data_IF_148370687158
#
_entry.id   IF_148370687158
#
_cell.length_a   1.000
_cell.length_b   1.000
_cell.length_c   1.000
_cell.angle_alpha   90.00
_cell.angle_beta   90.00
_cell.angle_gamma   90.00
#
_symmetry.space_group_name_H-M   'P 1'
#
loop_
_entity.id
_entity.type
_entity.pdbx_description
1 polymer ?
#
# COMPACT_ATOMS: atom_id res chain seq x y z
N UNK A 1 19.75 -17.67 -11.88
CA UNK A 1 19.00 -17.04 -12.67
C UNK A 1 18.24 -15.65 -11.80
N UNK A 2 17.54 -16.29 -10.27
CA UNK A 2 17.37 -14.83 -9.52
C UNK A 2 18.30 -14.24 -8.82
N UNK A 3 19.64 -14.28 -9.00
CA UNK A 3 20.91 -13.62 -8.39
C UNK A 3 21.38 -12.64 -9.47
N UNK A 4 21.36 -12.28 -10.75
CA UNK A 4 21.71 -11.98 -11.75
C UNK A 4 20.80 -10.82 -12.01
N UNK A 5 19.10 -11.04 -11.22
CA UNK A 5 18.73 -9.46 -11.30
C UNK A 5 18.81 -8.39 -10.11
N UNK A 6 19.41 -9.16 -8.90
CA UNK A 6 19.53 -8.39 -7.53
C UNK A 6 20.96 -7.43 -7.41
N UNK A 7 21.65 -7.52 -8.61
CA UNK A 7 22.61 -6.31 -8.71
C UNK A 7 22.16 -5.01 -9.36
N UNK A 8 21.00 -5.57 -10.03
CA UNK A 8 20.50 -3.96 -11.14
C UNK A 8 19.60 -3.43 -10.73
N UNK A 9 18.90 -3.81 -10.03
CA UNK A 9 17.79 -4.13 -9.26
C UNK A 9 17.46 -2.76 -8.16
N UNK A 10 17.83 -1.88 -7.80
CA UNK A 10 18.02 -1.12 -6.61
C UNK A 10 17.37 -1.81 -5.69
N UNK A 11 17.54 -2.30 -4.55
CA UNK A 11 16.96 -2.67 -3.04
C UNK A 11 15.71 -1.56 -2.81
N UNK A 12 15.75 -0.42 -3.19
CA UNK A 12 14.87 0.38 -3.17
C UNK A 12 13.41 0.20 -4.09
N UNK A 13 13.32 -0.23 -5.38
CA UNK A 13 12.78 -0.12 -6.15
C UNK A 13 11.57 -1.37 -5.91
N UNK A 14 11.84 -2.49 -5.41
CA UNK A 14 10.74 -3.00 -4.55
C UNK A 14 9.68 -2.45 -4.01
N UNK A 15 10.33 -2.04 -2.73
CA UNK A 15 9.68 -1.07 -1.62
C UNK A 15 8.28 -0.52 -2.05
N UNK A 16 8.95 0.65 -3.13
CA UNK A 16 8.59 1.90 -3.80
C UNK A 16 7.51 0.85 -4.58
N UNK A 17 7.86 0.27 -5.67
CA UNK A 17 6.51 -0.48 -6.43
C UNK A 17 5.45 -1.46 -5.74
N UNK A 18 6.20 -1.63 -4.78
CA UNK A 18 4.63 -2.49 -3.87
C UNK A 18 3.52 -1.45 -2.85
N UNK A 19 4.15 -0.35 -2.82
CA UNK A 19 3.64 0.84 -2.26
C UNK A 19 2.95 1.41 -3.19
N UNK A 20 3.28 1.76 -4.51
CA UNK A 20 2.68 2.18 -5.69
C UNK A 20 1.32 1.79 -5.86
N UNK A 21 1.29 0.02 -5.88
CA UNK A 21 0.87 -0.69 -6.22
C UNK A 21 -0.37 -0.64 -5.37
N UNK A 22 0.21 -1.16 -3.90
CA UNK A 22 -0.72 -0.86 -2.64
C UNK A 22 -1.40 0.68 -2.89
N UNK A 23 -1.36 1.92 -3.07
CA UNK A 23 -1.89 2.77 -3.23
C UNK A 23 -3.11 2.44 -4.14
N UNK A 24 -2.65 2.27 -5.24
CA UNK A 24 -3.75 2.39 -6.46
C UNK A 24 -4.74 1.53 -5.82
N UNK A 25 -4.58 -0.02 -5.48
CA UNK A 25 -5.57 -1.37 -5.01
C UNK A 25 -6.50 -0.87 -3.94
N UNK A 26 -5.53 0.14 -2.89
CA UNK A 26 -6.18 0.97 -1.78
C UNK A 26 -7.10 1.98 -2.17
N UNK A 27 -6.35 2.83 -3.24
CA UNK A 27 -7.79 3.80 -3.55
C UNK A 27 -8.96 3.25 -4.80
N UNK A 28 -8.85 1.89 -5.53
CA UNK A 28 -10.21 1.50 -6.05
C UNK A 28 -10.85 0.48 -5.02
N UNK A 29 -10.05 -0.03 -4.22
CA UNK A 29 -11.24 -0.80 -3.29
C UNK A 29 -11.64 -0.41 -2.11
N UNK A 30 -11.39 0.86 -1.46
CA UNK A 30 -11.88 1.56 -0.52
C UNK A 30 -11.44 0.83 0.97
N UNK A 31 -10.51 0.24 0.84
CA UNK A 31 -10.53 -0.62 2.62
C UNK A 31 -9.06 -0.78 2.56
N UNK A 32 -8.20 -0.48 3.57
CA UNK A 32 -6.65 -0.95 3.76
C UNK A 32 -7.26 -2.36 4.21
N UNK A 33 -7.79 -2.81 4.78
CA UNK A 33 -7.73 -4.13 5.63
C UNK A 33 -8.02 -5.20 4.33
N UNK A 34 -8.65 -5.16 3.29
CA UNK A 34 -8.81 -5.87 2.32
C UNK A 34 -7.78 -5.87 1.20
N UNK A 35 -6.86 -4.63 1.24
CA UNK A 35 -5.94 -4.32 1.09
C UNK A 35 -4.67 -5.39 1.37
N UNK A 36 -4.20 -5.28 2.36
CA UNK A 36 -2.96 -6.29 3.21
C UNK A 36 -3.83 -7.65 2.89
N UNK A 37 -4.91 -8.32 2.85
CA UNK A 37 -5.19 -9.54 3.23
C UNK A 37 -5.02 -10.26 1.76
N UNK A 38 -4.72 -9.16 0.40
CA UNK A 38 -4.32 -9.53 -0.57
C UNK A 38 -3.19 -9.44 -0.76
N UNK A 39 -2.14 -8.18 -0.45
CA UNK A 39 -1.22 -8.16 -0.68
C UNK A 39 0.15 -8.52 0.13
N UNK A 40 -0.72 -8.79 1.21
CA UNK A 40 0.36 -9.54 2.17
C UNK A 40 1.29 -11.18 1.88
N UNK A 41 0.33 -12.27 1.03
CA UNK A 41 0.63 -12.98 0.95
C UNK A 41 1.16 -13.48 -0.70
N UNK A 42 1.46 -12.17 -1.00
CA UNK A 42 2.09 -12.03 -2.16
C UNK A 42 3.59 -11.42 -2.33
N UNK A 43 3.75 -10.19 -1.19
CA UNK A 43 4.57 -9.39 -0.57
C UNK A 43 5.67 -10.47 0.16
N UNK A 44 5.12 -10.91 0.95
CA UNK A 44 6.21 -11.64 1.95
C UNK A 44 6.90 -12.58 1.18
N UNK A 45 6.32 -13.20 0.33
CA UNK A 45 7.10 -14.25 -0.55
C UNK A 45 8.07 -13.87 -1.66
N UNK A 46 7.46 -13.21 -2.14
CA UNK A 46 8.60 -11.81 -3.06
C UNK A 46 9.63 -11.61 -2.08
N UNK A 47 9.23 -10.69 -1.01
CA UNK A 47 10.14 -10.02 -0.37
C UNK A 47 11.38 -11.11 0.03
N UNK A 48 11.24 -12.58 0.32
CA UNK A 48 12.31 -13.28 0.67
C UNK A 48 13.02 -13.79 -0.39
N UNK A 49 11.89 -14.21 -1.47
CA UNK A 49 12.53 -14.73 -3.03
C UNK A 49 13.93 -13.22 -2.99
N UNK A 50 14.01 -12.40 -2.48
CA UNK A 50 14.91 -11.23 -3.32
C UNK A 50 16.20 -11.33 -1.99
N UNK A 51 15.61 -10.69 -0.84
CA UNK A 51 16.34 -10.56 0.29
C UNK A 51 15.45 -11.41 1.40
N UNK A 52 16.85 -12.26 2.20
CA UNK A 52 16.42 -13.23 3.45
C UNK A 52 16.50 -12.02 4.83
N UNK A 53 16.88 -11.42 4.75
CA UNK A 53 17.50 -10.43 5.58
C UNK A 53 16.18 -9.69 6.32
N UNK A 54 15.91 -9.84 7.35
CA UNK A 54 14.78 -9.74 8.32
C UNK A 54 14.79 -8.14 8.16
N UNK A 55 15.73 -7.47 8.08
CA UNK A 55 15.69 -5.91 7.97
C UNK A 55 14.97 -5.66 6.63
N UNK A 56 15.31 -6.29 5.45
CA UNK A 56 14.38 -6.29 4.11
C UNK A 56 13.06 -6.45 4.52
N UNK A 57 13.22 -7.39 4.94
CA UNK A 57 11.37 -7.72 4.79
C UNK A 57 10.48 -7.06 5.70
N UNK A 58 11.16 -6.37 6.81
CA UNK A 58 10.12 -5.26 7.73
C UNK A 58 10.29 -4.10 6.45
N UNK A 59 11.12 -4.15 5.87
CA UNK A 59 10.78 -2.31 5.14
C UNK A 59 9.64 -2.84 4.14
N UNK A 60 9.40 -3.70 3.12
CA UNK A 60 8.54 -4.50 2.74
C UNK A 60 6.95 -4.51 3.34
N UNK A 61 7.16 -4.56 4.49
CA UNK A 61 5.84 -5.12 4.90
C UNK A 61 5.50 -3.35 5.31
N UNK A 62 6.40 -2.58 5.84
CA UNK A 62 5.54 -0.96 6.28
C UNK A 62 5.51 -0.09 4.91
N UNK A 63 6.64 -1.03 3.66
CA UNK A 63 5.79 -0.21 2.77
C UNK A 63 4.43 -0.38 1.90
N UNK A 64 4.08 -1.54 2.27
CA UNK A 64 2.60 -2.17 1.85
C UNK A 64 1.84 -1.40 2.93
N UNK A 65 2.22 -1.36 4.37
CA UNK A 65 1.45 -0.98 5.31
C UNK A 65 1.06 0.60 5.21
N UNK A 66 2.08 1.28 5.07
CA UNK A 66 2.07 2.53 4.46
C UNK A 66 1.17 2.95 2.97
N UNK A 67 1.62 2.35 2.15
CA UNK A 67 0.92 2.50 1.34
C UNK A 67 -0.87 2.36 0.86
N UNK A 68 -1.25 1.13 1.35
CA UNK A 68 -2.60 0.99 1.67
C UNK A 68 -3.34 2.00 2.89
N UNK A 69 -2.86 2.15 3.84
CA UNK A 69 -3.65 3.50 4.38
C UNK A 69 -3.16 4.78 3.86
N UNK A 70 -2.75 4.78 3.32
CA UNK A 70 -2.43 6.49 2.26
C UNK A 70 -3.42 6.50 1.19
N UNK A 71 -3.26 5.31 0.40
CA UNK A 71 -4.67 4.96 -0.96
C UNK A 71 -5.78 5.09 -0.61
N UNK A 72 -5.98 5.03 0.89
CA UNK A 72 -7.35 4.76 1.74
C UNK A 72 -8.16 5.89 2.03
N UNK A 73 -6.95 6.77 2.05
CA UNK A 73 -7.16 8.43 2.96
C UNK A 73 -7.55 8.81 1.59
N UNK A 74 -7.45 8.73 0.21
CA UNK A 74 -7.18 9.74 -0.69
C UNK A 74 -8.36 8.87 -1.40
N UNK A 75 -9.17 7.67 -1.31
CA UNK A 75 -9.86 7.17 -1.68
C UNK A 75 -11.55 7.84 -1.61
N UNK A 76 -12.28 8.28 -2.91
CA UNK A 76 -13.41 8.79 -2.64
C UNK A 76 -14.82 7.64 -2.48
N UNK A 77 -14.17 6.55 -2.78
CA UNK A 77 -14.70 5.38 -2.47
C UNK A 77 -14.88 4.59 -1.00
N UNK A 78 -13.78 4.98 -0.07
CA UNK A 78 -13.49 4.56 0.64
C UNK A 78 -14.41 4.66 2.49
N UNK A 79 -14.83 3.70 3.08
CA UNK A 79 -15.61 3.43 4.49
C UNK A 79 -15.19 4.36 5.31
N UNK A 80 -13.55 4.66 5.33
CA UNK A 80 -12.86 6.26 6.19
C UNK A 80 -13.34 7.70 5.62
N UNK A 81 -13.23 7.95 4.42
CA UNK A 81 -13.38 9.05 4.36
C UNK A 81 -15.07 9.44 3.82
N UNK A 82 -15.80 8.25 3.81
CA UNK A 82 -17.42 8.49 3.61
C UNK A 82 -17.83 8.67 5.31
N UNK A 83 -17.40 7.86 6.32
CA UNK A 83 -17.70 7.94 7.92
C UNK A 83 -16.91 9.91 8.26
N UNK A 84 -15.68 9.86 7.75
CA UNK A 84 -14.87 11.49 8.23
C UNK A 84 -16.06 12.56 7.82
N UNK A 85 -16.35 12.29 6.49
CA UNK A 85 -17.54 13.30 6.03
C UNK A 85 -19.09 13.42 6.54
N UNK A 86 -19.38 12.30 6.75
CA UNK A 86 -20.61 12.50 7.91
C UNK A 86 -20.45 12.83 8.89
N UNK A 87 -19.46 12.90 9.96
CA UNK A 87 -18.99 12.99 10.99
C UNK A 87 -18.74 14.40 10.95
N UNK A 88 -18.40 15.01 9.75
CA UNK A 88 -17.96 16.94 9.33
C UNK A 88 -18.99 17.57 9.05
N UNK A 89 -20.22 16.55 8.46
CA UNK A 89 -21.24 17.24 7.56
C UNK A 89 -21.17 17.85 6.51
N UNK A 90 -19.46 17.86 5.86
CA UNK A 90 -19.36 18.57 4.77
C UNK A 90 -19.24 17.52 3.54
N UNK A 91 -19.44 18.13 2.15
CA UNK A 91 -19.73 17.04 1.12
C UNK A 91 -18.25 16.22 0.97
N UNK A 92 -18.66 14.65 0.50
CA UNK A 92 -17.90 13.74 0.42
C UNK A 92 -16.84 14.05 -0.27
N UNK A 93 -16.90 15.08 -1.53
CA UNK A 93 -16.13 14.76 -2.70
C UNK A 93 -15.14 16.44 -2.24
N UNK A 94 -15.60 17.28 -1.91
CA UNK A 94 -15.17 17.87 -0.98
C UNK A 94 -14.11 18.21 0.26
N UNK A 95 -14.37 17.12 0.50
CA UNK A 95 -13.77 16.66 1.90
C UNK A 95 -12.53 15.75 1.28
N UNK A 96 -12.63 14.85 0.20
CA UNK A 96 -11.48 14.14 -0.40
C UNK A 96 -10.55 14.71 -0.88
N UNK A 97 -11.12 16.31 -1.67
CA UNK A 97 -10.20 16.70 -2.88
C UNK A 97 -10.02 17.75 -1.84
N UNK A 98 -9.72 17.75 -0.66
CA UNK A 98 -9.46 19.36 0.09
C UNK A 98 -8.24 18.60 1.41
N UNK A 99 -8.34 17.32 1.42
CA UNK A 99 -7.71 16.32 2.32
C UNK A 99 -5.89 16.88 2.23
#
# INVERSE_FOLDING_TARGET
MVHLIGYNVPAIALPTLLTLLCMLIAFARGSSFSTYAVVFPIAMPLARAIQVDPTYLSICCRAVLGGAVFGNQCSPISDTPILSSMFTGCDLMDHVTNQ
#
